data_IF_818048222605
#
_entry.id   IF_818048222605
#
_cell.length_a   1.000
_cell.length_b   1.000
_cell.length_c   1.000
_cell.angle_alpha   90.00
_cell.angle_beta   90.00
_cell.angle_gamma   90.00
#
_symmetry.space_group_name_H-M   'P 1'
#
loop_
_entity.id
_entity.type
_entity.pdbx_description
1 polymer ?
#
# COMPACT_ATOMS: atom_id res chain seq x y z
N UNK A 1 -49.11 -54.19 -2.38
CA UNK A 1 -48.05 -53.11 -3.17
C UNK A 1 -47.95 -51.87 -2.30
N UNK A 2 -46.13 -52.56 -2.09
CA UNK A 2 -45.59 -51.33 -1.35
C UNK A 2 -44.96 -50.40 -1.73
N UNK A 3 -45.32 -49.17 -2.07
CA UNK A 3 -44.41 -48.09 -2.69
C UNK A 3 -43.30 -47.63 -1.70
N UNK A 4 -42.39 -47.88 -2.72
CA UNK A 4 -40.80 -47.86 -2.26
C UNK A 4 -41.17 -46.29 -2.24
N UNK A 5 -40.11 -45.20 -0.88
CA UNK A 5 -40.20 -43.96 -1.08
C UNK A 5 -38.67 -43.63 -1.16
N UNK A 6 -37.92 -43.49 -2.49
CA UNK A 6 -36.54 -43.13 -3.02
C UNK A 6 -36.24 -41.38 -2.33
N UNK A 7 -36.14 -41.67 -1.23
CA UNK A 7 -35.46 -39.97 -0.75
C UNK A 7 -34.19 -40.04 -1.75
N UNK A 8 -33.98 -39.28 -2.81
CA UNK A 8 -32.26 -38.54 -2.86
C UNK A 8 -31.96 -37.59 -2.55
N UNK A 9 -31.40 -37.98 -1.20
CA UNK A 9 -30.31 -36.89 -0.81
C UNK A 9 -29.55 -36.57 -1.68
N UNK A 10 -29.62 -35.22 -2.07
CA UNK A 10 -28.84 -34.14 -2.55
C UNK A 10 -28.08 -33.63 -1.88
N UNK A 11 -27.07 -34.03 -1.18
CA UNK A 11 -25.81 -33.05 -0.84
C UNK A 11 -25.21 -31.78 -1.77
N UNK A 12 -26.22 -31.11 -1.10
CA UNK A 12 -25.73 -30.19 -1.91
C UNK A 12 -24.13 -29.49 -1.26
N UNK A 13 -22.94 -29.76 -2.11
CA UNK A 13 -21.21 -29.41 -1.29
C UNK A 13 -21.62 -27.96 -2.05
N UNK A 14 -22.05 -27.12 -0.62
CA UNK A 14 -21.09 -25.52 -0.78
C UNK A 14 -19.93 -25.43 -0.30
N UNK A 15 -18.83 -25.62 -1.96
CA UNK A 15 -17.95 -25.69 -1.66
C UNK A 15 -17.61 -24.14 -1.42
N UNK A 16 -17.35 -23.87 -0.20
CA UNK A 16 -16.63 -22.50 0.30
C UNK A 16 -15.35 -22.26 -0.82
N UNK A 17 -15.49 -21.21 -2.00
CA UNK A 17 -14.69 -20.62 -2.67
C UNK A 17 -14.16 -19.86 -1.36
N UNK A 18 -13.14 -20.01 -0.24
CA UNK A 18 -12.55 -19.57 0.55
C UNK A 18 -11.72 -18.98 -0.63
N UNK A 19 -12.13 -17.68 -1.09
CA UNK A 19 -10.73 -16.88 -1.62
C UNK A 19 -9.60 -16.75 -1.05
N UNK A 20 -8.55 -17.91 -1.84
CA UNK A 20 -7.43 -18.23 -1.17
C UNK A 20 -6.64 -16.94 -1.98
N UNK A 21 -6.58 -15.49 -0.69
CA UNK A 21 -5.64 -14.66 -0.74
C UNK A 21 -5.17 -15.49 0.00
N UNK A 22 -4.07 -15.85 -0.32
CA UNK A 22 -2.55 -16.27 0.10
C UNK A 22 -1.53 -15.40 -0.11
N UNK A 23 -1.64 -14.89 1.16
CA UNK A 23 -0.67 -13.90 1.55
C UNK A 23 0.65 -14.48 1.50
N UNK A 24 1.93 -13.59 1.42
CA UNK A 24 3.16 -13.93 1.48
C UNK A 24 3.25 -14.23 2.94
N UNK A 25 3.98 -15.26 3.10
CA UNK A 25 4.16 -15.56 4.68
C UNK A 25 5.82 -15.91 4.91
N UNK A 26 6.12 -15.62 6.15
CA UNK A 26 7.23 -16.44 6.32
C UNK A 26 8.02 -17.68 7.19
N UNK A 27 8.69 -18.70 6.13
CA UNK A 27 8.44 -20.62 7.19
C UNK A 27 10.22 -20.42 6.94
N UNK A 28 10.67 -20.68 8.15
CA UNK A 28 12.25 -21.07 8.32
C UNK A 28 13.03 -20.36 7.45
N UNK A 29 12.81 -18.55 7.46
CA UNK A 29 13.53 -17.70 6.95
C UNK A 29 13.37 -17.51 5.32
N UNK A 30 12.66 -17.91 4.92
CA UNK A 30 12.07 -18.01 3.28
C UNK A 30 10.71 -17.51 3.21
N UNK A 31 10.93 -16.86 1.66
CA UNK A 31 9.40 -16.14 1.87
C UNK A 31 8.81 -17.28 1.06
N UNK A 32 7.23 -17.50 1.33
CA UNK A 32 6.44 -18.88 1.16
C UNK A 32 5.06 -18.22 0.67
N UNK A 33 4.75 -18.72 -0.61
CA UNK A 33 3.15 -18.00 -1.47
C UNK A 33 2.45 -19.00 -2.06
N UNK A 34 1.40 -19.59 -1.76
CA UNK A 34 0.91 -20.87 -1.70
C UNK A 34 1.49 -22.33 -1.21
N UNK A 35 1.93 -22.17 -0.53
CA UNK A 35 2.64 -23.42 -0.19
C UNK A 35 4.20 -23.75 -0.02
N UNK A 36 4.55 -22.69 -1.31
CA UNK A 36 5.78 -22.93 -1.78
C UNK A 36 6.73 -21.38 -1.64
N UNK A 37 7.55 -22.24 -1.86
CA UNK A 37 8.70 -21.04 -1.93
C UNK A 37 8.47 -19.67 -3.30
N UNK A 38 8.54 -18.39 -2.42
CA UNK A 38 8.54 -17.40 -2.99
C UNK A 38 9.45 -16.80 -3.34
N UNK A 39 9.97 -16.60 -4.77
CA UNK A 39 11.23 -15.85 -5.44
C UNK A 39 10.55 -14.44 -6.34
N UNK A 40 11.01 -13.54 -6.11
CA UNK A 40 10.13 -12.45 -6.91
C UNK A 40 11.26 -11.24 -7.26
N UNK A 41 10.66 -10.73 -8.72
CA UNK A 41 11.55 -9.32 -9.21
C UNK A 41 10.14 -8.64 -9.00
N UNK A 42 10.51 -7.70 -7.82
CA UNK A 42 9.90 -6.45 -7.67
C UNK A 42 10.27 -4.77 -8.07
N UNK A 43 9.59 -3.93 -7.60
CA UNK A 43 9.92 -2.64 -7.87
C UNK A 43 9.28 -1.78 -7.02
N UNK A 44 9.96 -0.52 -6.94
CA UNK A 44 9.21 1.15 -6.69
C UNK A 44 7.90 1.37 -7.14
N UNK A 45 6.88 1.34 -6.73
CA UNK A 45 6.00 1.69 -7.28
C UNK A 45 5.08 2.68 -6.46
N UNK A 46 5.47 3.71 -5.62
CA UNK A 46 5.32 4.18 -4.62
C UNK A 46 4.02 5.31 -4.66
N UNK A 47 4.05 5.84 -6.12
CA UNK A 47 2.58 6.67 -6.40
C UNK A 47 1.56 5.74 -7.13
N UNK A 48 1.46 4.38 -6.84
CA UNK A 48 0.17 3.25 -6.97
C UNK A 48 -0.83 4.13 -6.47
N UNK A 49 -1.03 4.78 -5.21
CA UNK A 49 -2.25 4.91 -4.82
C UNK A 49 -2.89 5.85 -5.22
N UNK A 50 -1.86 7.11 -5.39
CA UNK A 50 -2.48 7.86 -6.04
C UNK A 50 -3.18 7.89 -7.26
N UNK A 51 -2.42 7.11 -7.86
CA UNK A 51 -2.56 6.65 -10.02
C UNK A 51 -4.06 5.93 -9.55
N UNK A 52 -4.16 5.27 -8.94
CA UNK A 52 -5.52 4.99 -8.48
C UNK A 52 -6.46 5.37 -8.21
N UNK A 53 -6.17 6.78 -7.93
CA UNK A 53 -7.42 7.39 -6.81
C UNK A 53 -8.37 7.90 -8.54
N UNK A 54 -9.57 8.83 -7.57
CA UNK A 54 -10.30 9.59 -8.69
C UNK A 54 -9.70 10.90 -8.73
N UNK A 55 -9.05 11.65 -7.32
CA UNK A 55 -8.76 12.50 -7.20
C UNK A 55 -7.55 13.33 -8.20
N UNK A 56 -6.56 14.15 -7.85
CA UNK A 56 -5.28 14.61 -8.31
C UNK A 56 -4.02 13.95 -8.19
N UNK A 57 -3.95 13.79 -9.43
CA UNK A 57 -2.49 13.03 -10.09
C UNK A 57 -3.23 11.25 -10.29
N UNK A 58 -4.91 11.40 -10.48
CA UNK A 58 -5.40 9.96 -10.17
C UNK A 58 -5.49 10.04 -11.84
N UNK A 59 -5.26 8.40 -12.20
CA UNK A 59 -5.16 7.64 -13.90
C UNK A 59 -5.19 6.44 -13.87
N UNK A 60 -6.90 6.41 -13.35
CA UNK A 60 -7.05 4.70 -13.33
C UNK A 60 -6.19 3.63 -14.66
N UNK A 61 -7.02 4.40 -16.01
CA UNK A 61 -6.06 3.61 -17.09
C UNK A 61 -5.10 3.49 -17.13
N UNK A 62 -3.83 4.75 -16.71
CA UNK A 62 -2.33 4.52 -16.59
C UNK A 62 -1.71 3.48 -15.82
N UNK A 63 -2.60 3.37 -14.71
CA UNK A 63 -2.23 2.67 -13.37
C UNK A 63 -2.56 1.09 -14.41
N UNK A 64 -3.94 0.47 -14.66
CA UNK A 64 -3.95 -1.01 -15.42
C UNK A 64 -2.42 -0.76 -16.50
N UNK A 65 -2.73 0.16 -17.70
CA UNK A 65 -1.51 -0.44 -18.24
C UNK A 65 -0.10 0.00 -17.91
N UNK A 66 0.44 0.17 -17.09
CA UNK A 66 1.63 0.29 -16.00
C UNK A 66 1.54 -1.35 -15.70
N UNK A 67 0.84 -1.40 -14.80
CA UNK A 67 0.65 -2.63 -13.79
C UNK A 67 0.64 -4.04 -15.25
N UNK A 68 0.11 -4.21 -16.27
CA UNK A 68 -0.03 -4.64 -17.23
C UNK A 68 1.85 -5.37 -18.16
N UNK A 69 2.21 -3.86 -18.29
CA UNK A 69 3.91 -3.78 -18.86
C UNK A 69 4.30 -4.75 -17.75
N UNK A 70 4.63 -4.10 -16.67
CA UNK A 70 5.33 -4.87 -14.79
C UNK A 70 4.98 -6.28 -14.77
N UNK A 71 4.14 -6.73 -15.25
CA UNK A 71 3.30 -8.17 -15.39
C UNK A 71 3.78 -8.84 -16.45
N UNK A 72 4.16 -8.40 -17.73
CA UNK A 72 4.97 -9.25 -19.05
C UNK A 72 6.25 -8.81 -18.82
N UNK A 73 6.98 -7.81 -18.24
CA UNK A 73 7.96 -7.93 -17.65
C UNK A 73 8.66 -8.62 -16.64
N UNK A 74 8.15 -9.70 -15.99
CA UNK A 74 7.67 -11.04 -14.72
C UNK A 74 8.15 -10.28 -13.61
N UNK A 75 7.93 -8.50 -13.57
CA UNK A 75 7.63 -8.16 -12.11
C UNK A 75 6.11 -8.36 -11.52
N UNK A 76 6.80 -8.94 -10.20
CA UNK A 76 5.44 -9.24 -9.31
C UNK A 76 5.01 -9.04 -7.87
N UNK A 77 6.30 -8.23 -7.46
CA UNK A 77 6.33 -7.53 -6.36
C UNK A 77 6.51 -6.18 -6.69
N UNK A 78 5.38 -5.01 -5.95
CA UNK A 78 5.33 -3.74 -5.97
C UNK A 78 5.30 -3.58 -4.47
N UNK A 79 7.00 -2.59 -3.91
CA UNK A 79 6.62 -1.47 -2.80
C UNK A 79 6.03 -0.37 -3.43
N UNK A 80 4.59 -0.44 -2.27
CA UNK A 80 4.23 1.06 -2.63
C UNK A 80 4.16 1.71 -1.18
N UNK A 81 4.05 2.88 -1.40
CA UNK A 81 3.59 4.31 -0.55
C UNK A 81 2.12 3.52 0.18
N UNK A 82 1.52 3.89 0.91
CA UNK A 82 0.12 3.96 1.55
C UNK A 82 -0.47 5.36 1.34
N UNK A 83 0.41 6.04 1.52
CA UNK A 83 0.33 7.54 1.74
C UNK A 83 1.15 8.58 2.18
N UNK A 84 1.36 9.79 2.27
CA UNK A 84 2.03 10.59 2.63
C UNK A 84 1.49 11.76 3.78
N UNK A 85 2.10 11.94 4.78
CA UNK A 85 1.77 12.56 5.97
C UNK A 85 1.73 14.19 5.69
N UNK A 86 0.69 15.16 6.61
CA UNK A 86 0.65 16.63 6.73
C UNK A 86 0.12 17.23 5.51
N UNK A 87 0.43 19.06 5.95
CA UNK A 87 -0.19 19.78 4.94
C UNK A 87 -0.30 19.67 3.71
N UNK A 88 -0.47 19.41 2.55
CA UNK A 88 -0.48 20.15 1.44
C UNK A 88 0.54 21.17 0.85
N UNK A 89 0.64 21.16 0.02
CA UNK A 89 1.28 22.75 -0.93
C UNK A 89 2.87 23.02 -0.26
N UNK A 90 3.37 22.01 -0.25
CA UNK A 90 4.78 22.04 0.39
C UNK A 90 5.85 21.47 -1.13
N UNK A 91 6.12 22.09 -1.69
CA UNK A 91 6.33 21.72 -2.96
C UNK A 91 7.35 20.28 -3.23
N UNK A 92 8.00 19.81 -2.05
CA UNK A 92 8.94 18.91 -2.33
C UNK A 92 7.87 17.59 -1.74
N UNK A 93 7.04 17.75 -1.29
CA UNK A 93 5.94 16.75 -0.28
C UNK A 93 5.35 15.79 -1.37
N UNK A 94 5.35 14.67 -1.29
CA UNK A 94 4.06 13.68 -2.01
C UNK A 94 2.80 14.45 -1.60
N UNK A 95 1.85 14.63 -2.61
CA UNK A 95 0.89 15.07 -2.45
C UNK A 95 -0.32 14.22 -4.17
N UNK A 96 -1.74 14.34 -3.62
CA UNK A 96 -2.68 14.44 -2.17
C UNK A 96 -2.06 13.86 -1.14
N UNK A 97 -1.71 14.43 0.23
CA UNK A 97 -1.67 13.56 1.47
C UNK A 97 -2.67 12.39 1.80
N UNK A 98 -2.32 11.50 2.07
CA UNK A 98 -3.09 10.94 3.02
C UNK A 98 -3.83 10.93 3.89
N UNK A 99 -2.53 11.72 5.24
CA UNK A 99 -3.23 12.05 6.34
C UNK A 99 -3.02 13.62 6.49
N UNK A 100 -3.85 14.80 6.56
CA UNK A 100 -3.70 15.61 6.64
C UNK A 100 -3.14 16.38 7.87
N UNK A 101 -3.87 15.50 9.10
CA UNK A 101 -4.04 15.90 10.46
C UNK A 101 -3.64 14.51 11.36
N UNK A 102 -3.58 14.23 12.29
CA UNK A 102 -3.58 12.84 13.14
C UNK A 102 -4.87 12.68 13.27
N UNK A 103 -5.16 11.24 12.34
CA UNK A 103 -6.81 10.50 12.59
C UNK A 103 -7.49 11.22 11.59
N UNK A 104 -7.24 12.01 10.35
CA UNK A 104 -8.02 12.56 9.76
C UNK A 104 -7.35 12.07 8.00
N UNK A 105 -8.08 11.09 7.98
CA UNK A 105 -7.55 10.40 6.48
C UNK A 105 -8.19 10.69 5.28
N UNK A 106 -7.67 10.96 3.58
CA UNK A 106 -8.16 11.45 2.57
C UNK A 106 -8.74 10.01 1.97
N UNK A 107 -9.81 9.69 2.11
CA UNK A 107 -10.94 8.69 1.53
C UNK A 107 -10.17 8.55 0.01
N UNK A 108 -10.15 9.35 -0.65
CA UNK A 108 -9.89 9.67 -2.28
C UNK A 108 -8.51 8.76 -2.28
N UNK A 109 -7.57 9.05 -1.50
CA UNK A 109 -6.54 8.32 -1.88
C UNK A 109 -6.43 6.78 -1.03
N UNK A 110 -7.56 6.57 -0.43
CA UNK A 110 -7.55 5.22 -0.10
C UNK A 110 -8.42 4.48 -1.08
N UNK A 111 -9.63 5.05 -0.96
CA UNK A 111 -10.16 4.49 -2.20
C UNK A 111 -9.11 4.17 -3.64
N UNK A 112 -8.29 4.80 -3.63
CA UNK A 112 -7.53 4.69 -4.79
C UNK A 112 -6.33 3.22 -4.53
N UNK A 113 -5.93 3.22 -3.45
CA UNK A 113 -5.19 2.16 -3.04
C UNK A 113 -6.01 0.96 -3.02
N UNK A 114 -7.03 0.99 -2.57
CA UNK A 114 -8.36 -0.37 -2.70
C UNK A 114 -8.41 -0.99 -4.42
N UNK A 115 -8.28 0.23 -5.18
CA UNK A 115 -8.62 0.11 -6.45
C UNK A 115 -7.11 -0.40 -7.18
N UNK A 116 -6.39 -0.04 -6.60
CA UNK A 116 -4.79 -0.87 -7.39
C UNK A 116 -4.75 -2.12 -6.41
N UNK A 117 -5.06 -2.92 -4.72
CA UNK A 117 -5.29 -3.90 -4.75
C UNK A 117 -5.83 -4.75 -5.25
N UNK A 118 -6.88 -4.34 -5.80
CA UNK A 118 -7.44 -4.80 -6.78
C UNK A 118 -7.25 -5.35 -8.22
N UNK A 119 -6.62 -4.47 -9.01
CA UNK A 119 -5.61 -4.49 -10.09
C UNK A 119 -4.84 -5.55 -9.72
N UNK A 120 -4.08 -5.27 -8.70
CA UNK A 120 -2.96 -6.19 -8.83
C UNK A 120 -3.39 -7.78 -7.96
N UNK A 121 -4.73 -8.10 -7.51
CA UNK A 121 -5.09 -9.42 -7.06
C UNK A 121 -5.33 -9.97 -8.23
N UNK A 122 -5.90 -9.47 -9.73
CA UNK A 122 -6.36 -9.62 -10.66
C UNK A 122 -5.07 -10.06 -11.97
N UNK A 123 -4.08 -9.90 -11.69
CA UNK A 123 -2.61 -10.10 -12.09
C UNK A 123 -2.13 -11.06 -11.62
N UNK A 124 -2.11 -11.15 -10.07
CA UNK A 124 -1.78 -12.50 -9.03
C UNK A 124 -0.45 -11.82 -8.79
N UNK A 125 -0.01 -10.59 -8.95
CA UNK A 125 0.42 -9.54 -8.21
C UNK A 125 0.63 -9.20 -6.84
N UNK A 126 1.99 -8.92 -6.06
CA UNK A 126 1.27 -8.81 -4.74
C UNK A 126 2.17 -7.14 -4.22
N UNK A 127 1.75 -6.85 -3.28
CA UNK A 127 2.52 -5.40 -2.62
C UNK A 127 3.08 -5.77 -1.53
N UNK A 128 4.30 -4.80 -0.95
CA UNK A 128 5.06 -4.50 0.17
C UNK A 128 4.07 -3.11 0.17
N UNK A 129 2.99 -2.96 1.52
CA UNK A 129 2.56 -1.71 1.73
C UNK A 129 3.75 -1.03 2.87
N UNK A 130 4.12 0.00 2.47
CA UNK A 130 5.16 0.63 3.37
C UNK A 130 4.04 1.91 3.86
N UNK A 131 3.91 2.36 5.45
CA UNK A 131 2.97 3.10 5.75
C UNK A 131 3.51 4.56 6.00
N UNK A 132 5.23 4.25 6.19
CA UNK A 132 5.70 5.63 6.41
C UNK A 132 6.89 5.35 5.86
N UNK A 133 7.92 6.64 5.60
CA UNK A 133 9.59 6.44 5.45
C UNK A 133 10.05 7.89 6.62
N UNK A 134 11.22 7.18 6.38
CA UNK A 134 11.94 8.83 7.51
C UNK A 134 12.23 9.82 6.67
N UNK A 135 11.84 9.78 5.42
CA UNK A 135 11.46 11.29 4.96
C UNK A 135 11.02 12.20 4.64
N UNK A 136 11.30 13.36 4.75
CA UNK A 136 10.15 14.60 5.08
C UNK A 136 9.22 15.01 4.03
N UNK A 137 9.79 14.28 2.51
CA UNK A 137 9.13 13.96 1.42
C UNK A 137 7.74 13.59 1.36
N UNK A 138 7.60 12.64 2.17
CA UNK A 138 6.05 11.99 2.61
C UNK A 138 5.73 11.87 3.89
N UNK A 139 6.52 13.11 4.81
CA UNK A 139 5.90 13.65 6.10
C UNK A 139 7.14 13.04 7.21
N UNK A 140 7.50 11.69 7.24
CA UNK A 140 8.69 11.47 7.85
C UNK A 140 8.70 11.72 9.15
N UNK A 141 9.84 11.45 10.53
CA UNK A 141 9.71 11.59 11.58
C UNK A 141 9.27 12.93 11.84
N UNK A 142 10.00 13.98 11.44
CA UNK A 142 9.81 15.34 11.72
C UNK A 142 8.30 15.82 11.75
N UNK A 143 7.16 15.01 11.18
CA UNK A 143 5.92 15.13 10.74
C UNK A 143 5.28 14.83 12.39
N UNK A 144 6.12 13.31 12.64
CA UNK A 144 5.49 12.79 14.03
C UNK A 144 5.80 13.37 15.28
N UNK A 145 7.19 13.68 15.32
CA UNK A 145 8.03 14.70 16.19
C UNK A 145 7.35 16.06 16.66
N UNK A 146 6.65 16.50 15.37
CA UNK A 146 5.98 17.79 15.33
C UNK A 146 4.69 17.32 16.13
N UNK A 147 3.96 17.31 15.57
CA UNK A 147 2.57 16.19 16.09
C UNK A 147 2.77 15.69 17.67
N UNK A 148 3.77 14.81 18.11
CA UNK A 148 3.55 14.90 19.65
C UNK A 148 4.11 15.98 20.02
N UNK A 149 4.37 17.63 19.65
CA UNK A 149 5.02 18.65 20.43
C UNK A 149 6.08 18.98 20.25
N UNK A 150 6.99 18.32 20.04
CA UNK A 150 8.71 18.74 19.78
C UNK A 150 9.04 19.87 19.36
N UNK A 151 7.94 20.79 18.64
CA UNK A 151 8.16 21.68 18.06
C UNK A 151 8.07 21.83 16.79
N UNK A 152 7.94 23.06 15.50
CA UNK A 152 7.71 22.70 14.54
C UNK A 152 9.38 21.84 13.24
N UNK A 153 8.97 21.33 12.45
CA UNK A 153 10.05 19.96 11.97
C UNK A 153 10.75 21.25 10.83
N UNK A 154 11.84 20.90 10.75
CA UNK A 154 12.72 22.03 9.56
C UNK A 154 12.15 21.24 8.45
N UNK A 155 12.17 22.15 7.63
CA UNK A 155 12.27 21.75 6.10
C UNK A 155 13.22 22.15 5.46
N UNK A 156 14.05 20.94 4.69
CA UNK A 156 15.52 20.53 4.30
C UNK A 156 15.47 21.21 2.98
N UNK A 157 14.26 22.17 2.28
CA UNK A 157 14.58 22.70 1.15
C UNK A 157 14.70 24.55 1.55
N UNK A 158 14.40 24.53 3.06
CA UNK A 158 14.04 26.21 3.46
C UNK A 158 15.15 26.27 4.51
N UNK A 159 15.35 25.48 5.51
CA UNK A 159 16.36 25.37 6.41
C UNK A 159 17.71 24.33 6.35
N UNK A 160 17.66 23.53 5.49
CA UNK A 160 18.97 22.51 4.87
C UNK A 160 18.64 21.40 5.87
N UNK A 161 18.86 20.34 4.53
CA UNK A 161 18.87 19.04 5.77
C UNK A 161 19.83 19.09 6.91
N UNK A 162 20.90 19.57 7.26
CA UNK A 162 21.06 19.72 8.63
C UNK A 162 20.56 20.00 9.51
N UNK A 163 19.70 20.98 9.29
CA UNK A 163 18.61 21.31 10.79
C UNK A 163 17.64 20.15 10.77
N UNK A 164 17.16 19.54 9.65
CA UNK A 164 15.85 18.53 9.65
C UNK A 164 16.51 17.14 10.57
N UNK A 165 17.75 17.09 9.94
CA UNK A 165 18.75 16.09 10.61
C UNK A 165 18.90 16.41 12.13
N UNK A 166 19.68 17.40 12.69
CA UNK A 166 19.78 17.75 14.21
C UNK A 166 18.22 17.56 14.80
N UNK A 167 16.97 17.93 14.35
CA UNK A 167 15.67 18.31 15.16
C UNK A 167 15.14 16.76 15.02
N UNK A 168 15.53 15.53 14.19
CA UNK A 168 15.36 14.21 14.34
C UNK A 168 15.91 13.42 15.37
N UNK A 169 16.81 13.52 15.08
CA UNK A 169 17.97 13.34 16.36
C UNK A 169 18.50 13.38 17.50
N UNK A 170 17.51 14.50 17.96
CA UNK A 170 17.56 14.86 19.49
C UNK A 170 16.58 13.80 20.25
N UNK A 171 15.65 13.14 19.69
CA UNK A 171 14.49 11.94 19.62
C UNK A 171 15.11 10.86 19.15
N UNK A 172 16.28 10.21 19.13
CA UNK A 172 16.65 9.19 18.79
C UNK A 172 17.24 8.26 19.32
N UNK A 173 16.94 8.44 20.92
CA UNK A 173 16.94 7.60 22.10
C UNK A 173 16.41 6.31 21.94
#
# INVERSE_FOLDING_TARGET
MKKLLTILATAILSASMSANTSFVKVQNGHFIKCGKPYYYVGTNFWYGAILGSTGQGGNRKRLVKELDHMKKLGIDNLRILVGSDGVQGIKTKVEPTLQKSPGEYNDTILSGLDYLMKELGKRKMVAVLYLNNSWEWSGGYGYYLQQAGAGTAPRPNEDGYPAYMNFVSQYAS
#
